data_IF_417062016508
#
_entry.id   IF_417062016508
#
_cell.length_a   1.000
_cell.length_b   1.000
_cell.length_c   1.000
_cell.angle_alpha   90.00
_cell.angle_beta   90.00
_cell.angle_gamma   90.00
#
_symmetry.space_group_name_H-M   'P 1'
#
loop_
_entity.id
_entity.type
_entity.pdbx_description
1 polymer ?
#
# COMPACT_ATOMS: atom_id res chain seq x y z
N UNK A 1 -32.69 -27.47 32.62
CA UNK A 1 -30.80 -27.13 31.97
C UNK A 1 -30.68 -28.02 30.98
N UNK A 2 -30.61 -29.49 31.11
CA UNK A 2 -30.04 -30.10 30.28
C UNK A 2 -30.66 -30.31 28.69
N UNK A 3 -32.05 -30.22 28.56
CA UNK A 3 -32.43 -29.56 27.02
C UNK A 3 -32.36 -28.07 26.48
N UNK A 4 -31.65 -26.96 26.95
CA UNK A 4 -31.19 -26.16 26.70
C UNK A 4 -29.78 -26.52 25.85
N UNK A 5 -28.79 -27.06 26.89
CA UNK A 5 -27.66 -27.48 26.83
C UNK A 5 -27.30 -28.32 25.50
N UNK A 6 -28.82 -29.57 25.31
CA UNK A 6 -28.96 -30.15 23.92
C UNK A 6 -29.12 -29.41 22.84
N UNK A 7 -29.93 -28.45 22.95
CA UNK A 7 -29.98 -27.34 21.75
C UNK A 7 -28.88 -26.44 21.59
N UNK A 8 -28.26 -26.01 22.05
CA UNK A 8 -27.03 -25.34 22.27
C UNK A 8 -25.76 -26.36 21.56
N UNK A 9 -25.74 -27.91 21.78
CA UNK A 9 -25.05 -28.28 21.28
C UNK A 9 -25.12 -28.47 20.13
N UNK A 10 -26.53 -29.09 19.51
CA UNK A 10 -26.70 -29.06 18.13
C UNK A 10 -26.59 -28.34 17.54
N UNK A 11 -27.16 -26.80 17.88
CA UNK A 11 -26.50 -25.98 17.29
C UNK A 11 -25.07 -25.68 16.58
N UNK A 12 -24.43 -25.80 18.01
CA UNK A 12 -22.77 -25.64 17.41
C UNK A 12 -21.89 -27.02 16.37
N UNK A 13 -22.54 -28.10 16.77
CA UNK A 13 -22.75 -29.28 15.86
C UNK A 13 -23.08 -28.80 14.14
N UNK A 14 -24.15 -28.55 14.31
CA UNK A 14 -24.54 -27.68 12.92
C UNK A 14 -23.90 -26.68 12.13
N UNK A 15 -23.29 -26.00 12.86
CA UNK A 15 -23.10 -24.60 12.26
C UNK A 15 -21.26 -25.04 11.92
N UNK A 16 -20.56 -26.26 13.20
CA UNK A 16 -19.53 -27.13 12.43
C UNK A 16 -19.40 -27.60 11.37
N UNK A 17 -20.61 -28.31 11.06
CA UNK A 17 -20.87 -29.37 9.78
C UNK A 17 -21.31 -28.29 8.77
N UNK A 18 -21.91 -27.78 9.01
CA UNK A 18 -21.88 -26.42 7.45
C UNK A 18 -21.26 -25.75 7.27
N UNK A 19 -19.85 -25.43 8.29
CA UNK A 19 -18.27 -25.15 8.26
C UNK A 19 -17.56 -25.54 7.36
N UNK A 20 -17.50 -26.97 7.69
CA UNK A 20 -16.70 -28.10 7.15
C UNK A 20 -17.66 -28.28 5.38
N UNK A 21 -18.82 -28.70 5.58
CA UNK A 21 -18.79 -28.68 3.97
C UNK A 21 -18.64 -27.49 3.27
N UNK A 22 -19.01 -26.56 3.80
CA UNK A 22 -18.92 -25.14 2.81
C UNK A 22 -17.09 -24.94 2.53
N UNK A 23 -16.49 -25.48 4.04
CA UNK A 23 -14.86 -24.98 3.73
C UNK A 23 -14.35 -26.31 1.93
N UNK A 24 -15.03 -27.75 2.71
CA UNK A 24 -14.70 -28.43 1.21
C UNK A 24 -14.91 -28.23 -0.18
N UNK A 25 -16.51 -27.57 -0.22
CA UNK A 25 -16.77 -27.33 -1.00
C UNK A 25 -16.21 -26.34 -1.45
N UNK A 26 -15.69 -24.91 -0.80
CA UNK A 26 -15.09 -23.80 -1.33
C UNK A 26 -13.18 -24.17 -1.91
N UNK A 27 -12.78 -25.21 -1.39
CA UNK A 27 -11.81 -25.38 -1.45
C UNK A 27 -11.11 -26.66 -2.97
N UNK A 28 -12.73 -27.18 -3.21
CA UNK A 28 -12.40 -27.76 -4.63
C UNK A 28 -12.66 -27.18 -5.95
N UNK A 29 -13.02 -25.61 -5.35
CA UNK A 29 -13.31 -24.50 -6.63
C UNK A 29 -12.05 -24.66 -8.02
N UNK A 30 -11.02 -25.03 -8.03
CA UNK A 30 -10.18 -25.49 -8.97
C UNK A 30 -10.70 -26.68 -9.89
N UNK A 31 -10.53 -27.67 -8.77
CA UNK A 31 -10.61 -28.94 -9.42
C UNK A 31 -12.13 -28.98 -10.15
N UNK A 32 -13.43 -28.40 -9.59
CA UNK A 32 -14.73 -28.28 -10.17
C UNK A 32 -14.86 -27.71 -11.77
N UNK A 33 -13.32 -26.67 -11.79
CA UNK A 33 -13.33 -26.20 -13.14
C UNK A 33 -12.10 -26.28 -13.83
N UNK A 34 -11.87 -27.94 -13.52
CA UNK A 34 -10.64 -28.59 -14.45
C UNK A 34 -9.17 -27.39 -14.46
N UNK A 35 -9.01 -26.98 -13.84
CA UNK A 35 -8.28 -26.09 -13.72
C UNK A 35 -6.64 -26.67 -12.91
N UNK A 36 -5.99 -26.71 -13.36
CA UNK A 36 -4.29 -27.43 -12.56
C UNK A 36 -4.25 -26.24 -11.46
N UNK A 37 -4.24 -27.03 -10.24
CA UNK A 37 -4.09 -26.42 -9.05
C UNK A 37 -3.37 -27.12 -8.01
N UNK A 38 -2.84 -26.63 -6.87
CA UNK A 38 -2.00 -26.94 -5.62
C UNK A 38 -3.09 -27.56 -4.93
N UNK A 39 -2.75 -29.03 -4.10
CA UNK A 39 -3.80 -29.12 -3.48
C UNK A 39 -3.75 -28.68 -1.96
N UNK A 40 -4.62 -27.68 -1.65
CA UNK A 40 -4.49 -26.87 -0.47
C UNK A 40 -4.65 -27.61 0.89
N UNK A 41 -4.31 -27.20 2.38
CA UNK A 41 -4.55 -27.48 3.25
C UNK A 41 -5.21 -26.65 4.12
N UNK A 42 -6.60 -27.18 5.11
CA UNK A 42 -6.99 -25.88 6.39
C UNK A 42 -5.96 -25.78 7.30
N UNK A 43 -5.97 -24.53 7.56
CA UNK A 43 -6.99 -23.13 7.25
C UNK A 43 -6.06 -22.35 6.35
N UNK A 44 -4.96 -22.27 5.99
CA UNK A 44 -4.15 -21.57 5.27
C UNK A 44 -3.64 -21.53 4.12
N UNK A 45 -4.64 -22.35 3.02
CA UNK A 45 -5.08 -23.25 1.59
C UNK A 45 -3.99 -23.46 1.54
N UNK A 46 -2.66 -22.58 0.57
CA UNK A 46 -1.63 -23.12 -0.09
C UNK A 46 -0.10 -22.35 0.48
N UNK A 47 -0.75 -21.33 1.44
CA UNK A 47 -0.16 -20.77 2.06
C UNK A 47 0.44 -21.43 3.47
N UNK A 48 1.28 -21.11 4.07
CA UNK A 48 2.05 -21.70 4.97
C UNK A 48 1.37 -20.91 6.45
N UNK A 49 1.26 -21.28 7.78
CA UNK A 49 1.04 -20.45 8.94
C UNK A 49 1.89 -19.45 9.38
N UNK A 50 1.52 -17.98 9.44
CA UNK A 50 2.52 -17.04 9.79
C UNK A 50 3.52 -16.98 11.35
N UNK A 51 3.08 -18.12 11.83
CA UNK A 51 3.47 -18.26 13.26
C UNK A 51 4.64 -19.07 12.91
N UNK A 52 4.51 -20.35 12.65
CA UNK A 52 5.66 -21.46 12.30
C UNK A 52 6.10 -21.19 10.74
N UNK A 53 6.37 -20.76 9.85
CA UNK A 53 7.29 -20.32 8.92
C UNK A 53 7.88 -18.26 8.92
N UNK A 54 8.71 -18.53 8.73
CA UNK A 54 9.41 -17.03 8.43
C UNK A 54 9.63 -16.38 6.94
N UNK A 55 9.26 -17.57 6.18
CA UNK A 55 8.90 -17.17 4.77
C UNK A 55 8.20 -15.97 4.46
N UNK A 56 9.02 -15.09 3.56
CA UNK A 56 7.67 -14.05 3.12
C UNK A 56 6.54 -14.54 2.32
N UNK A 57 5.43 -14.02 2.44
CA UNK A 57 3.97 -14.37 1.41
C UNK A 57 4.95 -13.97 -0.33
N UNK A 58 5.69 -13.37 -0.60
CA UNK A 58 6.39 -13.12 -1.99
C UNK A 58 7.41 -14.54 -2.61
N UNK A 59 7.89 -14.87 -1.71
CA UNK A 59 9.06 -16.36 -1.49
C UNK A 59 7.81 -17.56 -2.24
N UNK A 60 6.37 -17.53 -1.50
CA UNK A 60 5.84 -18.40 -1.47
C UNK A 60 5.27 -17.96 -2.81
N UNK A 61 4.66 -17.19 -3.56
CA UNK A 61 4.20 -16.90 -4.93
C UNK A 61 5.17 -17.48 -5.79
N UNK A 62 6.53 -17.07 -5.62
CA UNK A 62 7.60 -17.56 -6.78
C UNK A 62 7.53 -18.62 -6.55
N UNK A 63 7.45 -19.44 -5.54
CA UNK A 63 7.57 -21.13 -5.72
C UNK A 63 5.73 -21.39 -6.27
N UNK A 64 4.90 -20.85 -6.30
CA UNK A 64 3.63 -21.67 -6.90
C UNK A 64 4.00 -21.03 -8.39
N UNK A 65 4.23 -19.93 -8.71
CA UNK A 65 4.41 -19.46 -10.09
C UNK A 65 5.81 -20.63 -10.79
N UNK A 66 6.84 -20.70 -9.93
CA UNK A 66 7.62 -21.50 -10.60
C UNK A 66 7.38 -23.12 -10.76
N UNK A 67 6.51 -23.46 -10.20
CA UNK A 67 5.81 -24.63 -9.87
C UNK A 67 5.04 -24.83 -11.25
N UNK A 68 4.02 -23.54 -10.91
CA UNK A 68 2.80 -23.76 -12.69
C UNK A 68 3.80 -23.43 -13.99
N UNK A 69 5.15 -22.38 -14.18
CA UNK A 69 5.52 -22.17 -15.32
C UNK A 69 6.56 -23.84 -15.34
N UNK A 70 6.91 -24.59 -14.65
CA UNK A 70 8.30 -25.85 -15.08
C UNK A 70 6.95 -27.16 -15.13
N UNK A 71 6.03 -26.78 -15.25
CA UNK A 71 4.77 -27.57 -15.40
C UNK A 71 4.12 -27.74 -16.94
N UNK A 72 4.20 -26.50 -17.40
CA UNK A 72 3.94 -26.32 -18.64
C UNK A 72 3.02 -25.23 -19.08
N UNK A 73 2.28 -25.22 -17.46
CA UNK A 73 0.60 -24.88 -17.79
C UNK A 73 0.47 -23.60 -17.92
N UNK A 74 -0.64 -22.87 -18.73
CA UNK A 74 -0.92 -21.57 -18.90
C UNK A 74 -1.10 -20.39 -17.89
N UNK A 75 -1.76 -21.42 -16.53
CA UNK A 75 -2.04 -20.82 -15.40
C UNK A 75 -2.07 -22.26 -14.39
N UNK A 76 -2.33 -21.85 -13.22
CA UNK A 76 -2.54 -22.32 -12.06
C UNK A 76 -3.60 -21.89 -10.63
N UNK A 77 -4.06 -22.54 -10.03
CA UNK A 77 -4.82 -22.28 -9.11
C UNK A 77 -4.52 -22.39 -7.96
N UNK A 78 -4.33 -21.07 -6.86
CA UNK A 78 -4.06 -21.99 -5.37
C UNK A 78 -5.34 -21.09 -4.35
N UNK A 79 -5.34 -21.47 -3.23
CA UNK A 79 -5.57 -21.04 -2.17
C UNK A 79 -5.29 -20.46 -1.15
N UNK A 80 -5.45 -18.98 -1.04
CA UNK A 80 -4.92 -18.11 0.05
C UNK A 80 -5.81 -18.10 1.10
N UNK A 81 -6.00 -19.24 2.18
CA UNK A 81 -7.21 -19.41 3.17
C UNK A 81 -7.99 -20.04 2.48
N UNK A 82 -9.03 -19.74 2.47
CA UNK A 82 -9.92 -20.22 1.99
C UNK A 82 -10.34 -19.59 0.16
N UNK A 83 -9.63 -18.28 -0.13
CA UNK A 83 -10.06 -17.42 -1.11
C UNK A 83 -9.22 -18.50 -2.26
N UNK A 84 -9.86 -18.69 -3.20
CA UNK A 84 -9.49 -19.46 -4.83
C UNK A 84 -8.70 -18.17 -5.09
N UNK A 85 -7.31 -18.33 -5.99
CA UNK A 85 -6.30 -16.98 -6.38
C UNK A 85 -5.71 -17.80 -7.77
N UNK A 86 -5.95 -17.36 -8.81
CA UNK A 86 -5.19 -17.66 -9.89
C UNK A 86 -4.01 -17.27 -9.94
N UNK A 87 -3.39 -18.15 -10.52
CA UNK A 87 -1.48 -17.81 -10.63
C UNK A 87 -1.29 -17.67 -12.41
N UNK A 88 -1.48 -16.49 -13.16
CA UNK A 88 -1.39 -16.54 -14.56
C UNK A 88 0.25 -16.44 -14.91
N UNK A 89 0.35 -17.78 -15.92
CA UNK A 89 2.13 -17.93 -16.07
C UNK A 89 1.85 -17.21 -17.36
N UNK A 90 0.86 -17.40 -18.65
CA UNK A 90 1.35 -16.78 -19.85
C UNK A 90 0.81 -15.65 -19.76
N UNK A 91 2.26 -14.89 -20.70
CA UNK A 91 1.71 -13.06 -20.56
C UNK A 91 0.08 -12.58 -21.13
N UNK A 92 -0.07 -13.46 -22.19
CA UNK A 92 -1.37 -13.18 -22.75
C UNK A 92 -2.27 -13.20 -21.59
N UNK A 93 -2.64 -14.03 -20.53
CA UNK A 93 -3.77 -13.80 -19.77
C UNK A 93 -3.22 -12.39 -18.88
N UNK A 94 -2.13 -12.50 -18.77
CA UNK A 94 -1.75 -11.47 -17.78
C UNK A 94 -2.32 -10.14 -18.76
N UNK A 95 -2.08 -10.19 -19.84
CA UNK A 95 -2.83 -8.39 -20.75
C UNK A 95 -4.26 -8.64 -20.66
N UNK A 96 -4.60 -9.97 -20.52
CA UNK A 96 -6.36 -9.57 -20.57
C UNK A 96 -6.92 -9.39 -19.05
N UNK A 97 -6.04 -9.91 -18.03
CA UNK A 97 -6.63 -9.46 -16.99
C UNK A 97 -6.04 -7.52 -16.64
N UNK A 98 -5.17 -7.39 -16.83
CA UNK A 98 -4.54 -5.77 -16.70
C UNK A 98 -4.91 -4.92 -17.39
N UNK A 99 -5.20 -5.41 -18.87
CA UNK A 99 -5.77 -4.27 -19.91
C UNK A 99 -6.99 -4.84 -20.65
N UNK A 100 -7.06 -5.56 -21.31
CA UNK A 100 -8.38 -5.82 -22.14
C UNK A 100 -9.44 -5.69 -22.03
N UNK A 101 -9.25 -6.46 -20.36
CA UNK A 101 -11.03 -7.49 -19.91
C UNK A 101 -11.57 -6.40 -18.66
N UNK A 102 -11.19 -4.92 -18.61
CA UNK A 102 -11.08 -4.11 -17.15
C UNK A 102 -12.73 -4.36 -16.99
N UNK A 103 -13.54 -4.79 -17.53
CA UNK A 103 -15.20 -5.13 -17.49
C UNK A 103 -15.68 -5.99 -16.04
N UNK A 104 -14.51 -6.83 -16.46
CA UNK A 104 -14.25 -8.38 -15.29
C UNK A 104 -13.62 -8.20 -14.44
N UNK A 105 -12.06 -7.47 -14.68
CA UNK A 105 -11.26 -7.32 -13.74
C UNK A 105 -11.18 -5.76 -12.78
N UNK A 106 -12.10 -5.07 -12.75
CA UNK A 106 -12.00 -3.47 -12.02
C UNK A 106 -11.43 -3.90 -10.76
N UNK A 107 -11.42 -5.16 -9.60
CA UNK A 107 -11.52 -4.78 -8.67
C UNK A 107 -10.15 -5.50 -7.90
N UNK A 108 -9.41 -4.75 -7.20
CA UNK A 108 -7.99 -5.21 -6.51
C UNK A 108 -8.44 -6.28 -5.37
N UNK A 109 -9.84 -6.12 -4.84
CA UNK A 109 -9.41 -7.58 -3.86
C UNK A 109 -9.29 -6.50 -2.09
N UNK A 110 -8.92 -5.73 -2.29
CA UNK A 110 -8.82 -5.17 -0.67
C UNK A 110 -10.11 -4.41 0.01
N UNK A 111 -10.12 -4.91 1.10
CA UNK A 111 -11.41 -4.83 2.18
C UNK A 111 -11.44 -3.08 2.13
N UNK A 112 -12.71 -2.70 2.05
CA UNK A 112 -13.15 -0.96 2.59
C UNK A 112 -14.03 -1.18 3.61
N UNK A 113 -14.64 -0.56 4.48
CA UNK A 113 -15.71 -0.27 4.93
C UNK A 113 -16.34 1.66 4.97
N UNK A 114 -16.84 1.72 3.95
CA UNK A 114 -17.18 2.89 3.98
C UNK A 114 -18.52 3.61 4.90
N UNK A 115 -19.22 2.71 5.49
CA UNK A 115 -20.02 3.05 6.60
C UNK A 115 -19.64 3.25 7.77
N UNK A 116 -18.57 2.45 8.21
CA UNK A 116 -18.22 2.44 9.52
C UNK A 116 -16.72 3.22 9.50
N UNK A 117 -15.90 3.08 8.75
CA UNK A 117 -14.43 3.76 7.95
C UNK A 117 -15.02 4.57 7.06
N UNK A 118 -15.05 5.41 6.48
CA UNK A 118 -15.32 5.94 5.15
C UNK A 118 -14.16 6.75 4.46
N UNK A 119 -13.56 6.98 5.26
CA UNK A 119 -11.75 7.50 5.09
C UNK A 119 -11.17 5.94 4.43
N UNK A 120 -11.59 5.12 4.77
CA UNK A 120 -11.38 3.73 3.91
C UNK A 120 -11.52 3.53 2.59
N UNK A 121 -12.20 4.57 2.16
CA UNK A 121 -12.83 3.97 0.62
C UNK A 121 -11.91 5.27 0.07
N UNK A 122 -10.93 4.40 -1.08
CA UNK A 122 -9.76 5.59 -1.58
C UNK A 122 -9.60 5.02 -2.60
N UNK A 123 -8.61 6.04 -3.57
CA UNK A 123 -8.51 5.25 -5.08
C UNK A 123 -8.01 4.43 -5.33
N UNK A 124 -7.53 3.44 -3.91
CA UNK A 124 -6.79 2.21 -4.11
C UNK A 124 -7.59 1.19 -3.65
N UNK A 125 -8.25 1.27 -2.61
CA UNK A 125 -9.64 0.25 -2.31
C UNK A 125 -10.70 0.37 -2.58
N UNK A 126 -11.31 1.50 -3.39
CA UNK A 126 -12.78 1.37 -4.00
C UNK A 126 -12.46 0.71 -5.43
N UNK A 127 -13.62 -0.02 -6.00
CA UNK A 127 -13.42 -0.40 -7.43
C UNK A 127 -14.75 0.19 -8.24
N UNK A 128 -14.63 -0.39 -9.39
CA UNK A 128 -16.09 -0.18 -10.38
C UNK A 128 -15.92 0.52 -11.15
N UNK A 129 -17.40 1.48 -10.80
CA UNK A 129 -17.61 2.98 -11.18
C UNK A 129 -17.35 3.76 -10.23
N UNK A 130 -17.37 3.94 -8.92
CA UNK A 130 -16.56 4.79 -8.10
C UNK A 130 -15.45 5.13 -8.62
N UNK A 131 -14.58 3.52 -8.24
CA UNK A 131 -13.21 4.03 -8.86
C UNK A 131 -12.59 4.60 -9.98
N UNK A 132 -13.56 4.11 -10.97
CA UNK A 132 -13.54 5.16 -12.59
C UNK A 132 -13.34 6.42 -12.23
N UNK A 133 -14.89 6.42 -11.95
CA UNK A 133 -15.06 8.46 -11.53
C UNK A 133 -13.96 8.91 -10.48
N UNK A 134 -13.65 8.02 -9.82
CA UNK A 134 -12.31 8.79 -8.76
C UNK A 134 -10.86 8.79 -9.42
N UNK A 135 -10.31 8.04 -10.24
CA UNK A 135 -9.41 7.84 -11.03
C UNK A 135 -9.19 9.10 -12.00
N UNK A 136 -10.70 9.47 -12.81
CA UNK A 136 -10.29 10.18 -14.42
C UNK A 136 -10.45 11.34 -13.34
N UNK A 137 -10.99 12.07 -12.15
CA UNK A 137 -10.68 13.14 -11.65
C UNK A 137 -9.38 13.69 -10.85
N UNK A 138 -8.45 12.29 -10.73
CA UNK A 138 -7.04 12.35 -10.02
C UNK A 138 -6.00 12.16 -10.68
N UNK A 139 -6.14 12.02 -12.14
CA UNK A 139 -5.46 11.54 -13.17
C UNK A 139 -4.36 12.79 -13.53
N UNK A 140 -4.98 14.27 -13.77
CA UNK A 140 -4.08 15.51 -13.71
C UNK A 140 -2.84 16.15 -12.72
N UNK A 141 -3.39 15.26 -11.14
CA UNK A 141 -2.78 15.48 -10.59
C UNK A 141 -1.37 15.18 -10.51
N UNK A 142 -0.76 14.13 -11.31
CA UNK A 142 0.71 13.55 -11.71
C UNK A 142 1.28 14.56 -13.05
N UNK A 143 0.51 15.50 -13.98
CA UNK A 143 1.49 15.67 -15.01
C UNK A 143 2.87 16.12 -14.66
N UNK A 144 3.37 16.38 -15.10
CA UNK A 144 5.34 16.66 -15.94
C UNK A 144 5.39 18.01 -15.40
N UNK A 145 3.93 19.15 -15.41
CA UNK A 145 4.00 20.30 -14.47
C UNK A 145 4.03 20.81 -13.49
N UNK A 146 2.73 19.17 -13.32
CA UNK A 146 2.58 19.42 -11.63
C UNK A 146 3.69 18.66 -10.87
N UNK A 147 4.64 17.61 -11.23
CA UNK A 147 5.92 17.18 -10.99
C UNK A 147 7.22 18.05 -11.22
N UNK A 148 7.07 19.09 -11.59
CA UNK A 148 8.32 20.02 -11.87
C UNK A 148 7.92 21.03 -10.64
N UNK A 149 6.77 21.27 -10.16
CA UNK A 149 6.43 22.22 -8.90
C UNK A 149 6.57 21.28 -7.47
N UNK A 150 7.01 20.22 -7.19
CA UNK A 150 7.03 19.47 -6.54
C UNK A 150 8.43 19.02 -6.52
N UNK A 151 9.52 19.48 -7.32
CA UNK A 151 10.74 19.53 -7.34
C UNK A 151 11.57 19.76 -5.98
N UNK A 152 11.05 21.10 -6.23
CA UNK A 152 11.88 21.81 -5.03
C UNK A 152 11.65 21.17 -3.65
N UNK A 153 10.59 20.99 -3.31
CA UNK A 153 9.89 20.29 -1.94
C UNK A 153 10.86 18.94 -1.66
N UNK A 154 11.23 18.00 -3.29
CA UNK A 154 12.05 16.88 -3.08
C UNK A 154 13.45 17.22 -2.77
N UNK A 155 14.07 18.37 -3.19
CA UNK A 155 15.41 18.82 -3.52
C UNK A 155 15.57 19.53 -2.15
N UNK A 156 14.92 20.02 -1.37
CA UNK A 156 15.10 20.46 0.17
C UNK A 156 15.07 19.35 0.91
N UNK A 157 13.98 18.77 1.02
CA UNK A 157 14.32 17.04 1.70
C UNK A 157 15.62 16.07 1.06
N UNK A 158 15.98 16.37 0.27
CA UNK A 158 17.27 15.71 -0.31
C UNK A 158 18.30 17.07 0.42
N UNK A 159 18.25 17.69 0.68
CA UNK A 159 19.60 18.49 1.65
C UNK A 159 19.28 18.64 2.79
N UNK A 160 18.20 18.07 3.55
CA UNK A 160 18.46 17.32 4.95
C UNK A 160 18.68 16.01 5.15
N UNK A 161 18.59 15.39 4.66
CA UNK A 161 19.05 14.20 4.21
C UNK A 161 20.96 14.20 4.16
N UNK A 162 21.16 14.80 3.41
CA UNK A 162 22.22 15.36 3.27
C UNK A 162 23.45 15.85 4.34
N UNK A 163 22.65 17.49 5.03
CA UNK A 163 23.11 17.69 6.25
C UNK A 163 23.28 16.08 7.19
N UNK A 164 21.77 15.38 7.55
CA UNK A 164 22.14 14.49 8.25
C UNK A 164 23.00 13.17 8.47
N UNK A 165 23.55 13.22 6.43
CA UNK A 165 24.53 11.75 6.55
C UNK A 165 25.86 12.60 6.68
N UNK A 166 26.14 14.11 6.77
CA UNK A 166 27.38 14.89 6.84
C UNK A 166 28.05 14.12 8.19
N UNK A 167 26.69 14.02 9.17
CA UNK A 167 26.83 13.94 11.33
C UNK A 167 27.49 12.08 10.51
N UNK A 168 27.40 11.67 9.96
CA UNK A 168 27.61 9.70 9.96
C UNK A 168 28.84 10.42 9.48
N UNK A 169 29.43 10.58 8.17
CA UNK A 169 30.44 10.34 7.45
C UNK A 169 31.74 10.85 8.47
N UNK A 170 31.77 11.78 9.42
CA UNK A 170 32.90 12.01 10.17
C UNK A 170 33.15 10.72 11.07
N UNK A 171 32.02 10.55 11.81
CA UNK A 171 32.19 9.36 12.80
C UNK A 171 32.29 8.10 11.93
N UNK A 172 32.00 7.65 11.01
CA UNK A 172 31.92 6.08 10.33
C UNK A 172 31.24 4.91 10.91
N UNK A 173 30.38 5.80 11.54
CA UNK A 173 29.38 4.79 12.44
C UNK A 173 28.28 3.58 11.21
N UNK A 174 27.92 2.70 11.65
CA UNK A 174 27.05 1.99 10.88
C UNK A 174 25.70 2.81 10.92
N UNK A 175 24.89 3.48 9.49
CA UNK A 175 23.70 3.91 9.08
C UNK A 175 22.98 2.85 8.96
N UNK A 176 21.86 3.16 9.70
CA UNK A 176 20.23 2.15 9.58
C UNK A 176 19.57 2.99 7.62
N UNK A 177 20.14 2.39 6.68
CA UNK A 177 19.87 3.12 5.55
C UNK A 177 18.07 3.44 5.82
N UNK A 178 17.27 2.07 6.04
CA UNK A 178 15.97 2.15 5.86
C UNK A 178 15.19 3.34 7.18
N UNK A 179 15.82 3.67 7.84
CA UNK A 179 15.21 4.53 8.71
C UNK A 179 15.52 5.82 8.38
N UNK A 180 16.95 6.20 7.86
CA UNK A 180 17.43 7.35 6.99
C UNK A 180 16.48 7.74 6.02
N UNK A 181 16.16 6.73 4.96
CA UNK A 181 15.42 6.75 3.91
C UNK A 181 14.28 6.77 3.92
N UNK A 182 13.60 6.45 4.80
CA UNK A 182 12.13 6.76 5.27
C UNK A 182 11.84 7.84 5.98
N UNK A 183 12.77 8.38 6.50
CA UNK A 183 12.57 9.78 7.02
C UNK A 183 12.81 10.81 5.83
N UNK A 184 13.38 10.48 5.03
CA UNK A 184 13.47 11.53 3.75
C UNK A 184 12.49 11.24 2.86
N UNK A 185 11.66 9.81 2.74
CA UNK A 185 10.25 9.57 2.09
C UNK A 185 9.21 10.25 3.04
N UNK A 186 9.27 10.33 4.06
CA UNK A 186 8.11 11.23 5.23
C UNK A 186 8.50 12.59 4.92
N UNK A 187 9.59 13.41 4.84
CA UNK A 187 9.86 15.03 4.14
C UNK A 187 9.41 14.93 3.17
N UNK A 188 9.65 14.59 1.87
CA UNK A 188 9.30 14.42 0.35
C UNK A 188 7.40 14.40 0.51
N UNK A 189 7.08 13.13 1.06
CA UNK A 189 5.50 13.31 0.80
C UNK A 189 4.90 14.11 2.16
N UNK A 190 5.41 14.90 2.83
CA UNK A 190 4.78 15.54 3.97
C UNK A 190 4.52 17.00 3.37
N UNK A 191 5.87 16.98 2.95
CA UNK A 191 5.87 18.30 1.93
C UNK A 191 5.25 18.64 1.16
N UNK A 192 5.06 17.85 0.14
CA UNK A 192 5.00 17.57 -1.45
C UNK A 192 3.55 17.06 -1.58
N UNK A 193 2.72 16.42 -0.43
CA UNK A 193 1.05 16.18 -0.34
C UNK A 193 0.93 16.99 0.31
N UNK A 194 1.22 17.56 0.96
CA UNK A 194 0.49 18.31 2.39
C UNK A 194 0.94 19.38 2.79
N UNK A 195 1.78 20.10 2.33
CA UNK A 195 2.38 21.42 2.58
C UNK A 195 2.83 21.82 4.43
N UNK A 196 3.10 20.17 4.67
CA UNK A 196 3.96 19.83 5.75
C UNK A 196 5.45 19.95 6.22
N UNK A 197 6.25 20.76 6.68
CA UNK A 197 7.33 20.63 7.11
C UNK A 197 7.60 19.13 8.13
N UNK A 198 7.75 17.74 8.21
CA UNK A 198 7.97 17.26 9.26
C UNK A 198 9.34 16.82 9.72
N UNK A 199 10.09 17.93 9.07
CA UNK A 199 11.34 17.42 9.59
C UNK A 199 12.39 16.12 10.34
N UNK A 200 11.52 15.02 9.70
CA UNK A 200 12.05 13.56 10.74
C UNK A 200 13.18 13.55 10.71
N UNK A 201 13.95 14.14 10.48
CA UNK A 201 15.32 13.83 10.78
C UNK A 201 15.79 14.50 12.38
N UNK A 202 14.76 15.35 12.70
CA UNK A 202 15.01 16.42 14.29
C UNK A 202 13.85 15.41 14.88
N UNK A 203 12.15 15.62 14.36
CA UNK A 203 11.20 14.97 14.82
C UNK A 203 10.74 14.17 14.12
N UNK A 204 10.80 12.40 14.61
CA UNK A 204 10.48 11.33 14.04
C UNK A 204 9.11 11.22 14.40
N UNK A 205 8.26 11.91 14.89
CA UNK A 205 6.76 11.90 15.63
C UNK A 205 5.79 11.50 14.17
N UNK A 206 5.99 12.22 13.04
CA UNK A 206 5.04 12.03 11.96
C UNK A 206 5.37 10.87 11.45
N UNK A 207 7.12 10.34 11.00
CA UNK A 207 7.54 8.50 10.83
C UNK A 207 7.09 7.90 11.12
N UNK A 208 7.44 7.70 12.88
CA UNK A 208 6.39 6.74 13.53
C UNK A 208 4.64 6.72 13.44
N UNK A 209 4.09 7.97 13.43
CA UNK A 209 2.70 8.07 13.15
C UNK A 209 2.00 6.86 11.96
N UNK A 210 3.15 7.52 10.31
CA UNK A 210 2.94 6.06 9.44
C UNK A 210 2.94 5.31 9.42
N UNK A 211 4.75 4.66 10.20
CA UNK A 211 4.96 3.28 10.77
C UNK A 211 3.85 2.48 11.06
N UNK A 212 3.42 3.06 12.23
CA UNK A 212 2.32 2.21 13.11
C UNK A 212 1.09 2.03 12.14
N UNK A 213 0.74 3.04 11.84
CA UNK A 213 -0.42 2.37 10.44
C UNK A 213 -0.08 1.70 9.32
N UNK A 214 0.46 0.87 9.45
CA UNK A 214 1.15 -0.37 8.42
C UNK A 214 1.68 -1.57 9.08
N UNK A 215 2.49 -1.34 10.39
CA UNK A 215 3.17 -2.52 11.37
C UNK A 215 1.95 -3.39 12.21
N UNK A 216 1.91 -4.20 12.29
CA UNK A 216 1.29 -5.04 13.62
C UNK A 216 0.85 -6.62 13.24
N UNK A 217 1.23 -7.74 14.00
CA UNK A 217 1.10 -9.16 13.69
C UNK A 217 -0.70 -9.25 13.61
N UNK A 218 -1.31 -8.54 15.06
CA UNK A 218 -3.03 -8.06 14.82
C UNK A 218 -3.58 -7.33 13.66
N UNK A 219 -2.55 -6.95 13.34
CA UNK A 219 -3.23 -5.96 12.23
C UNK A 219 -3.17 -7.14 10.56
N UNK A 220 -2.26 -7.70 10.26
CA UNK A 220 -1.45 -8.79 9.37
C UNK A 220 -3.45 -9.83 9.63
N UNK A 221 -3.87 -10.64 10.55
CA UNK A 221 -4.88 -11.67 10.81
C UNK A 221 -6.05 -10.72 10.61
N UNK A 222 -6.12 -9.82 10.89
CA UNK A 222 -7.68 -9.25 10.61
C UNK A 222 -7.73 -8.20 9.30
N UNK A 223 -6.38 -8.03 8.54
CA UNK A 223 -6.68 -7.90 7.38
C UNK A 223 -6.81 -9.08 6.41
N UNK A 224 -5.86 -10.17 6.80
CA UNK A 224 -6.86 -11.29 6.11
C UNK A 224 -7.81 -11.69 6.28
N UNK A 225 -8.48 -11.38 7.85
CA UNK A 225 -10.12 -11.93 7.12
C UNK A 225 -10.70 -10.82 6.99
N UNK A 226 -10.59 -9.61 6.81
CA UNK A 226 -11.69 -8.80 6.32
C UNK A 226 -11.79 -9.07 4.56
N UNK A 227 -10.26 -9.05 4.21
CA UNK A 227 -9.92 -9.54 2.57
C UNK A 227 -10.82 -11.03 2.35
N UNK A 228 -10.39 -12.06 2.83
CA UNK A 228 -11.01 -13.35 2.46
C UNK A 228 -12.62 -13.16 2.55
N UNK A 229 -13.17 -12.60 4.01
CA UNK A 229 -14.66 -12.50 3.90
C UNK A 229 -15.52 -11.21 3.79
N UNK A 230 -15.25 -10.26 3.13
CA UNK A 230 -15.32 -8.88 3.36
C UNK A 230 -16.69 -8.60 3.60
N UNK A 231 -17.97 -9.25 3.19
CA UNK A 231 -18.99 -9.24 3.24
C UNK A 231 -19.43 -9.61 4.58
N UNK A 232 -18.98 -10.18 5.18
CA UNK A 232 -18.96 -10.49 7.04
C UNK A 232 -18.40 -9.35 7.56
N UNK A 233 -17.00 -9.15 7.08
CA UNK A 233 -16.67 -8.09 8.00
C UNK A 233 -17.47 -6.68 7.77
N UNK A 234 -17.90 -6.62 6.54
CA UNK A 234 -18.94 -5.42 6.42
C UNK A 234 -19.97 -5.21 7.57
N UNK A 235 -20.10 -6.15 7.40
CA UNK A 235 -21.61 -6.79 8.58
C UNK A 235 -21.21 -6.46 9.62
N UNK A 236 -19.91 -6.53 10.26
CA UNK A 236 -19.59 -6.66 11.75
C UNK A 236 -18.65 -5.32 12.11
N UNK A 237 -19.06 -4.08 10.67
CA UNK A 237 -18.45 -3.27 11.14
C UNK A 237 -16.88 -2.67 10.84
N UNK A 238 -16.03 -4.01 10.79
CA UNK A 238 -14.30 -3.88 10.76
C UNK A 238 -13.94 -2.81 10.48
N UNK A 239 -13.38 -2.12 10.98
CA UNK A 239 -12.03 -1.18 10.34
C UNK A 239 -11.01 -1.69 10.72
N UNK A 240 -10.16 -1.47 9.15
CA UNK A 240 -8.28 -1.64 8.48
C UNK A 240 -7.75 -0.72 9.36
N UNK A 241 -8.01 0.59 9.01
CA UNK A 241 -7.40 1.77 9.36
C UNK A 241 -7.28 1.62 11.51
N UNK A 242 -5.99 2.12 11.96
CA UNK A 242 -5.77 2.26 13.23
C UNK A 242 -6.68 3.77 13.52
N UNK A 243 -7.41 3.32 13.85
CA UNK A 243 -8.36 5.13 14.83
C UNK A 243 -7.60 5.93 15.44
N UNK A 244 -6.67 5.92 15.66
CA UNK A 244 -5.71 6.49 16.58
C UNK A 244 -5.47 7.64 15.46
N UNK A 245 -4.53 6.82 14.88
CA UNK A 245 -3.50 7.35 13.93
C UNK A 245 -4.39 8.12 12.77
N UNK A 246 -5.26 7.21 12.28
CA UNK A 246 -6.39 7.77 11.48
C UNK A 246 -7.40 9.32 11.60
N UNK A 247 -7.08 9.82 13.16
CA UNK A 247 -7.84 10.76 13.99
C UNK A 247 -6.98 11.93 13.59
N UNK A 248 -5.77 11.06 14.26
CA UNK A 248 -4.87 12.34 13.80
C UNK A 248 -4.37 13.05 12.93
N UNK A 249 -4.26 12.30 11.85
CA UNK A 249 -4.26 12.77 10.22
C UNK A 249 -5.33 13.62 9.90
N UNK A 250 -6.31 12.59 9.98
CA UNK A 250 -7.55 13.94 9.40
C UNK A 250 -7.71 15.42 10.29
N UNK A 251 -7.20 15.46 11.72
CA UNK A 251 -7.68 16.72 12.33
C UNK A 251 -6.76 17.32 11.44
N UNK A 252 -4.84 17.01 11.85
CA UNK A 252 -3.98 17.96 10.86
C UNK A 252 -4.44 18.35 9.37
N UNK A 253 -5.15 17.39 8.56
CA UNK A 253 -5.57 17.84 7.21
C UNK A 253 -6.65 18.95 7.58
N UNK A 254 -7.49 18.61 8.10
CA UNK A 254 -8.47 19.66 8.71
C UNK A 254 -7.79 21.21 9.04
N UNK A 255 -7.47 20.72 9.89
CA UNK A 255 -6.50 22.33 10.43
C UNK A 255 -5.45 23.10 9.69
N UNK A 256 -5.40 22.46 8.70
CA UNK A 256 -4.31 22.96 7.19
C UNK A 256 -5.26 23.38 6.36
N UNK A 257 -6.33 22.37 5.83
CA UNK A 257 -7.21 23.41 5.28
C UNK A 257 -7.86 25.01 5.96
N UNK A 258 -8.18 24.63 6.96
CA UNK A 258 -9.16 26.14 7.65
C UNK A 258 -8.18 27.12 7.69
N UNK A 259 -6.72 26.82 8.16
CA UNK A 259 -5.93 27.71 8.31
C UNK A 259 -5.32 27.84 6.86
N UNK A 260 -5.64 27.65 5.86
CA UNK A 260 -5.19 28.21 4.37
C UNK A 260 -6.41 28.96 3.73
N UNK A 261 -7.69 28.13 4.24
CA UNK A 261 -8.68 29.17 3.80
C UNK A 261 -9.07 30.09 4.61
N UNK A 262 -8.61 30.62 5.59
CA UNK A 262 -9.36 31.53 6.69
C UNK A 262 -7.91 32.74 6.40
N UNK A 263 -6.45 32.14 6.04
CA UNK A 263 -5.53 32.93 5.51
C UNK A 263 -5.21 33.43 4.54
N UNK A 264 -5.78 32.73 3.15
CA UNK A 264 -5.43 32.86 1.92
C UNK A 264 -3.83 32.33 1.60
N UNK A 265 -3.93 30.78 2.19
CA UNK A 265 -2.60 30.88 1.74
C UNK A 265 -2.32 29.46 0.09
N UNK A 266 -2.30 30.18 -0.37
CA UNK A 266 -1.85 28.82 -1.93
C UNK A 266 -0.21 28.48 -1.45
N UNK A 267 -0.62 26.97 -1.95
CA UNK A 267 0.82 26.38 -1.91
C UNK A 267 0.72 25.16 -3.19
N UNK A 268 1.98 25.19 -3.47
CA UNK A 268 1.68 24.59 -4.90
C UNK A 268 2.10 23.02 -4.33
N UNK A 269 0.93 22.41 -3.82
CA UNK A 269 0.70 21.00 -3.61
C UNK A 269 -0.16 20.20 -3.71
N UNK A 270 -0.09 18.94 -2.96
CA UNK A 270 -1.38 17.95 -3.54
C UNK A 270 -2.70 18.28 -2.55
N UNK A 271 -2.53 18.96 -1.77
CA UNK A 271 -3.46 19.36 -1.13
C UNK A 271 -4.54 20.70 -1.56
N UNK A 272 -3.74 21.66 -2.55
CA UNK A 272 -4.11 22.65 -2.82
C UNK A 272 -4.74 22.39 -4.20
N UNK A 273 -4.03 20.94 -4.59
CA UNK A 273 -5.41 20.27 -5.83
C UNK A 273 -6.61 19.50 -5.48
N UNK A 274 -6.48 19.14 -4.31
CA UNK A 274 -7.61 18.32 -3.67
C UNK A 274 -8.52 19.63 -3.16
N UNK A 275 -8.20 20.61 -2.41
CA UNK A 275 -8.69 21.94 -2.66
C UNK A 275 -9.59 22.44 -3.33
N UNK A 276 -8.60 22.47 -4.57
CA UNK A 276 -9.76 22.75 -5.74
C UNK A 276 -10.37 22.11 -6.32
N UNK A 277 -10.04 21.01 -6.27
CA UNK A 277 -11.04 20.01 -6.55
C UNK A 277 -12.70 19.50 -5.62
N UNK A 278 -12.73 19.64 -4.18
CA UNK A 278 -13.44 19.77 -3.52
C UNK A 278 -14.13 21.03 -3.57
N UNK A 279 -14.10 22.32 -4.18
CA UNK A 279 -14.26 23.78 -4.34
C UNK A 279 -15.24 23.37 -5.80
N UNK A 280 -15.07 22.93 -6.60
CA UNK A 280 -15.42 22.57 -7.73
C UNK A 280 -16.28 21.39 -7.46
N UNK A 281 -16.70 21.00 -6.00
CA UNK A 281 -17.61 19.84 -6.00
C UNK A 281 -17.16 18.31 -6.55
N UNK A 282 -15.75 18.17 -6.79
CA UNK A 282 -15.83 17.22 -7.54
C UNK A 282 -15.02 15.68 -6.67
N UNK A 283 -15.00 16.36 -5.20
CA UNK A 283 -14.31 15.41 -4.12
C UNK A 283 -15.46 16.06 -2.86
N UNK A 284 -15.89 15.56 -1.84
CA UNK A 284 -16.72 15.81 -0.72
C UNK A 284 -15.05 15.71 0.24
N UNK A 285 -15.29 16.29 2.19
CA UNK A 285 -13.98 16.69 2.69
C UNK A 285 -13.57 15.26 3.25
N UNK A 286 -14.64 13.70 3.56
CA UNK A 286 -14.31 12.89 3.34
C UNK A 286 -13.28 12.20 2.61
N UNK A 287 -13.96 11.96 0.99
CA UNK A 287 -13.00 11.47 0.19
C UNK A 287 -11.56 12.11 -0.07
N UNK A 288 -11.87 13.47 0.35
CA UNK A 288 -10.20 14.65 0.48
C UNK A 288 -9.49 13.30 1.44
N UNK A 289 -10.11 13.37 2.35
CA UNK A 289 -9.28 12.80 3.81
C UNK A 289 -8.60 11.69 3.34
N UNK A 290 -9.79 10.50 2.91
CA UNK A 290 -9.09 9.56 2.29
C UNK A 290 -8.46 9.16 1.43
N UNK A 291 -8.11 10.29 0.75
CA UNK A 291 -6.95 10.32 -0.89
C UNK A 291 -5.73 11.05 0.35
N UNK A 292 -5.96 11.54 0.93
CA UNK A 292 -4.49 12.84 1.69
C UNK A 292 -4.33 10.89 2.58
N UNK A 293 -4.93 9.80 3.46
CA UNK A 293 -4.13 9.15 3.76
C UNK A 293 -3.56 8.14 2.95
N UNK A 294 -4.38 7.52 1.85
CA UNK A 294 -3.74 6.99 0.96
C UNK A 294 -2.01 7.40 0.01
N UNK A 295 -2.08 8.69 -0.15
CA UNK A 295 -0.75 9.27 -0.66
C UNK A 295 0.47 9.71 0.53
N UNK A 296 -0.34 9.61 1.59
CA UNK A 296 0.84 9.81 2.83
C UNK A 296 1.68 8.08 2.66
N UNK A 297 0.70 7.30 2.94
CA UNK A 297 1.25 5.40 3.15
C UNK A 297 1.60 5.42 1.91
N UNK A 298 1.36 5.48 0.56
CA UNK A 298 1.89 5.05 -0.52
C UNK A 298 3.61 5.86 -0.91
N UNK A 299 3.42 6.69 -0.82
CA UNK A 299 4.49 8.05 -0.71
C UNK A 299 5.56 7.92 0.23
N UNK A 300 5.52 7.27 1.30
CA UNK A 300 6.59 7.24 2.47
C UNK A 300 7.08 5.70 2.22
N UNK A 301 6.41 4.69 1.51
CA UNK A 301 6.86 3.65 2.25
C UNK A 301 7.23 2.73 1.19
N UNK A 302 6.68 3.07 0.40
CA UNK A 302 7.40 2.00 -1.32
C UNK A 302 8.21 2.71 -1.89
N UNK A 303 8.44 4.28 -1.38
CA UNK A 303 9.85 5.09 -1.77
C UNK A 303 11.32 4.65 -1.02
N UNK A 304 11.01 4.24 0.24
CA UNK A 304 11.73 4.15 1.13
C UNK A 304 11.79 2.64 0.79
N UNK A 305 11.38 1.57 0.58
CA UNK A 305 11.48 0.28 0.98
C UNK A 305 12.33 0.00 -0.56
N UNK A 306 12.06 0.97 -1.55
CA UNK A 306 12.95 0.71 -3.10
C UNK A 306 14.23 1.32 -2.91
N UNK A 307 14.56 2.44 -2.36
CA UNK A 307 15.84 3.08 -2.36
C UNK A 307 16.62 2.45 -1.41
N UNK A 308 15.95 1.79 -0.14
CA UNK A 308 16.77 0.77 0.87
C UNK A 308 17.71 -0.50 -0.21
N UNK A 309 16.77 -1.02 -0.90
CA UNK A 309 17.20 -2.03 -1.82
C UNK A 309 18.24 -1.79 -2.58
N UNK A 310 17.82 -0.48 -3.58
CA UNK A 310 18.79 0.18 -4.13
C UNK A 310 19.97 0.77 -3.68
N UNK A 311 20.05 1.16 -2.55
CA UNK A 311 21.36 1.32 -1.67
C UNK A 311 22.23 0.21 -1.49
N UNK A 312 21.50 -0.73 -0.80
CA UNK A 312 22.01 -2.11 -0.48
C UNK A 312 23.06 -2.75 -2.05
N UNK A 313 21.66 -2.74 -2.87
CA UNK A 313 22.72 -3.41 -4.28
C UNK A 313 24.07 -2.46 -4.56
N UNK A 314 23.56 -1.26 -4.57
CA UNK A 314 24.75 -0.21 -4.80
C UNK A 314 26.41 -0.45 -3.63
N UNK A 315 26.08 -0.50 -2.76
CA UNK A 315 26.82 -0.88 -1.58
C UNK A 315 27.67 -2.37 -2.01
N UNK A 316 26.93 -3.31 -2.33
CA UNK A 316 27.59 -4.65 -2.76
C UNK A 316 27.71 -4.83 -3.74
N UNK A 317 28.08 -4.05 -4.85
CA UNK A 317 28.02 -3.69 -6.13
C UNK A 317 29.21 -2.44 -6.31
N UNK A 318 30.33 -2.28 -6.22
CA UNK A 318 31.24 -1.04 -5.97
C UNK A 318 31.16 -0.46 -7.97
N UNK A 319 31.47 -1.40 -8.85
CA UNK A 319 31.94 -0.57 -10.27
C UNK A 319 30.44 -0.21 -10.52
N UNK A 320 29.18 -0.46 -9.57
CA UNK A 320 27.82 -0.11 -10.09
C UNK A 320 27.71 1.66 -9.75
N UNK A 321 28.11 1.20 -8.54
CA UNK A 321 28.55 2.69 -7.86
C UNK A 321 29.01 3.68 -7.93
N UNK A 322 30.43 3.02 -8.45
CA UNK A 322 31.06 4.29 -8.94
C UNK A 322 30.85 4.62 -10.72
N UNK A 323 30.15 3.72 -11.24
CA UNK A 323 29.51 4.40 -12.27
C UNK A 323 28.72 4.92 -12.48
N UNK A 324 27.59 4.74 -11.22
CA UNK A 324 26.68 5.89 -11.22
C UNK A 324 26.66 7.14 -10.88
N UNK A 325 27.73 7.16 -9.91
CA UNK A 325 28.55 8.33 -9.39
C UNK A 325 29.32 9.23 -10.27
N UNK A 326 29.99 8.37 -11.48
CA UNK A 326 30.78 9.24 -12.66
C UNK A 326 29.66 10.52 -12.94
N UNK A 327 28.14 9.50 -14.00
CA UNK A 327 27.55 9.36 -14.61
C UNK A 327 26.99 10.80 -13.77
N UNK A 328 26.58 10.80 -12.68
CA UNK A 328 25.45 12.09 -11.92
C UNK A 328 26.61 13.43 -11.73
N UNK A 329 27.96 13.01 -11.45
CA UNK A 329 28.95 13.78 -11.65
C UNK A 329 29.27 14.98 -12.92
N UNK A 330 29.01 13.87 -13.82
CA UNK A 330 28.87 14.60 -15.55
C UNK A 330 27.50 15.34 -15.76
N UNK A 331 26.33 14.99 -15.38
CA UNK A 331 25.12 15.57 -15.77
C UNK A 331 25.62 17.07 -15.19
N UNK A 332 25.97 16.74 -13.99
CA UNK A 332 25.86 18.17 -12.76
C UNK A 332 26.63 18.66 -13.50
N UNK A 333 28.06 18.39 -13.67
CA UNK A 333 29.47 19.22 -14.67
C UNK A 333 28.24 20.50 -15.70
N UNK A 334 27.22 19.84 -16.10
CA UNK A 334 26.68 20.05 -17.31
C UNK A 334 25.66 21.50 -16.96
N UNK A 335 25.21 21.35 -15.91
CA UNK A 335 24.19 21.88 -15.15
C UNK A 335 24.35 22.95 -14.31
N UNK A 336 25.91 23.46 -14.31
CA UNK A 336 26.48 24.19 -13.16
C UNK A 336 26.86 23.90 -11.57
N UNK A 337 26.65 22.29 -11.90
CA UNK A 337 26.58 21.66 -10.31
C UNK A 337 25.47 22.02 -9.26
N UNK A 338 24.00 22.34 -10.47
CA UNK A 338 22.88 22.10 -9.47
C UNK A 338 21.89 21.10 -10.30
N UNK A 339 21.09 20.62 -9.45
CA UNK A 339 19.73 20.08 -9.32
C UNK A 339 18.92 20.54 -10.46
N UNK A 340 18.25 20.20 -11.84
CA UNK A 340 17.51 20.95 -12.02
C UNK A 340 16.00 19.52 -12.69
N UNK A 341 15.23 20.03 -13.34
CA UNK A 341 14.23 19.22 -13.76
C UNK A 341 14.15 19.61 -14.61
N UNK A 342 14.58 18.35 -15.84
CA UNK A 342 14.56 18.83 -17.49
C UNK A 342 13.03 18.41 -18.09
#
# INVERSE_FOLDING_TARGET
MEVFILYLVFGLVSVALILLVYTKWVLSYWKRRNVPYLEPSFPFGNLESPTTNKKSQSVHYKEFYDKFKNSGVKCGGIYEYISPTLIPIDPEINKHILVKDFEYFHARGFYYNEKHQPVSANLFTIDGKKWRTLRVKFTPTFTSSKMKFMFDLMLAAGKTMDAYLQEYADTKTPLNVKDCVGRMTTNVIGSCAFGLDCNSFKDVTVYKLLTNMIEGFSGFIKVTFCNSLPKVAQLLGLRLLPDRETNIICKSIEETISYRTEKNVSRNDFLQLLMEMKDKEMVDMTELKGQCILFFLAGYETSAITMTFALFELAKNQDMQEKLRKEINEVLREHNNDFCFI
#
